data_IF_161097352175
#
_entry.id   IF_161097352175
#
_cell.length_a   1.000
_cell.length_b   1.000
_cell.length_c   1.000
_cell.angle_alpha   90.00
_cell.angle_beta   90.00
_cell.angle_gamma   90.00
#
_symmetry.space_group_name_H-M   'P 1'
#
loop_
_entity.id
_entity.type
_entity.pdbx_description
1 polymer ?
#
# COMPACT_ATOMS: atom_id res chain seq x y z
N UNK A 1 18.08 -3.44 6.72
CA UNK A 1 17.49 -4.82 6.24
C UNK A 1 15.90 -4.61 6.56
N UNK A 2 14.58 -4.22 5.48
CA UNK A 2 13.39 -4.22 5.89
C UNK A 2 13.55 -5.97 6.14
N UNK A 3 13.06 -6.08 7.48
CA UNK A 3 12.68 -7.60 7.94
C UNK A 3 11.60 -7.99 7.93
N UNK A 4 10.31 -7.42 7.15
CA UNK A 4 9.17 -7.64 6.86
C UNK A 4 8.13 -6.56 6.54
N UNK A 5 7.54 -6.76 5.22
CA UNK A 5 6.81 -6.10 4.36
C UNK A 5 5.16 -6.49 4.68
N UNK A 6 4.51 -6.45 5.34
CA UNK A 6 3.66 -7.05 5.49
C UNK A 6 2.24 -6.15 4.54
N UNK A 7 2.11 -7.45 3.36
CA UNK A 7 0.91 -6.19 2.32
C UNK A 7 -0.83 -6.88 2.56
N UNK A 8 -1.62 -6.27 2.99
CA UNK A 8 -2.78 -6.20 2.86
C UNK A 8 -3.83 -6.07 1.80
N UNK A 9 -3.37 -7.14 1.05
CA UNK A 9 -5.21 -7.29 -0.37
C UNK A 9 -6.21 -8.02 0.05
N UNK A 10 -7.93 -7.34 0.16
CA UNK A 10 -8.97 -8.23 0.44
C UNK A 10 -9.48 -7.37 -1.14
N UNK A 11 -9.90 -8.63 -1.68
CA UNK A 11 -11.17 -7.99 -2.45
C UNK A 11 -12.47 -8.02 -1.85
N UNK A 12 -13.73 -7.55 -2.21
CA UNK A 12 -14.84 -7.30 -1.83
C UNK A 12 -15.27 -7.86 -0.73
N UNK A 13 -16.05 -7.86 0.52
CA UNK A 13 -16.50 -8.39 1.54
C UNK A 13 -14.92 -8.99 2.52
N UNK A 14 -14.10 -8.79 2.74
CA UNK A 14 -12.84 -9.31 3.49
C UNK A 14 -12.82 -8.28 4.82
N UNK A 15 -13.75 -7.36 4.90
CA UNK A 15 -13.48 -6.74 6.24
C UNK A 15 -12.48 -5.86 5.94
N UNK A 16 -11.79 -5.42 4.71
CA UNK A 16 -10.86 -4.51 4.53
C UNK A 16 -11.18 -2.84 5.05
N UNK A 17 -12.08 -2.66 4.80
CA UNK A 17 -12.70 -1.29 5.48
C UNK A 17 -12.69 -1.34 6.81
N UNK A 18 -13.01 -2.09 7.37
CA UNK A 18 -12.83 -2.13 8.74
C UNK A 18 -11.88 -2.18 9.09
N UNK A 19 -10.57 -2.97 8.20
CA UNK A 19 -9.15 -3.08 9.24
C UNK A 19 -7.95 -1.89 8.79
N UNK A 20 -8.68 -1.17 7.50
CA UNK A 20 -7.63 0.12 7.18
C UNK A 20 -8.38 1.10 8.06
N UNK A 21 -9.74 1.42 9.01
CA UNK A 21 -9.99 2.09 9.61
C UNK A 21 -9.04 2.38 10.94
N UNK A 22 -9.58 0.64 11.49
CA UNK A 22 -8.96 0.45 12.78
C UNK A 22 -7.31 0.51 13.06
N UNK A 23 -6.60 0.76 11.88
CA UNK A 23 -4.98 0.85 11.56
C UNK A 23 -4.83 2.11 11.28
N UNK A 24 -5.60 2.77 10.76
CA UNK A 24 -5.78 4.53 10.43
C UNK A 24 -6.29 5.24 11.77
N UNK A 25 -6.80 4.80 12.57
CA UNK A 25 -6.96 4.62 13.56
C UNK A 25 -6.07 4.65 14.90
N UNK A 26 -5.04 3.55 14.64
CA UNK A 26 -3.96 3.24 15.79
C UNK A 26 -2.91 3.75 15.11
N UNK A 27 -2.65 4.74 13.66
CA UNK A 27 -1.56 5.01 13.04
C UNK A 27 0.01 4.79 13.72
N UNK A 28 -0.43 6.04 14.80
CA UNK A 28 0.90 6.36 16.43
C UNK A 28 1.27 5.01 16.80
N UNK A 29 0.51 4.64 17.24
CA UNK A 29 0.79 3.14 18.09
C UNK A 29 1.18 2.02 17.31
N UNK A 30 0.73 1.63 15.76
CA UNK A 30 1.37 1.05 14.82
C UNK A 30 2.80 1.34 14.73
N UNK A 31 3.04 2.80 14.46
CA UNK A 31 4.51 3.59 14.25
C UNK A 31 4.92 3.55 15.43
N UNK A 32 5.08 3.60 16.87
CA UNK A 32 5.39 3.59 18.04
C UNK A 32 5.88 2.05 18.05
N UNK A 33 5.14 1.06 17.49
CA UNK A 33 4.96 -0.08 17.47
C UNK A 33 6.64 -1.11 16.30
N UNK A 34 7.15 0.05 16.04
CA UNK A 34 8.07 -0.34 14.65
C UNK A 34 7.42 -0.57 13.32
N UNK A 35 6.38 -0.15 12.76
CA UNK A 35 5.15 -0.59 12.27
C UNK A 35 4.81 1.35 11.52
N UNK A 36 5.25 1.02 10.28
CA UNK A 36 4.75 2.61 9.68
C UNK A 36 2.99 1.98 8.90
N UNK A 37 2.14 2.68 8.86
CA UNK A 37 1.02 2.03 7.91
C UNK A 37 0.68 3.43 6.94
N UNK A 38 1.04 2.88 5.52
CA UNK A 38 0.01 3.47 4.95
C UNK A 38 -1.03 2.80 3.93
N UNK A 39 -2.23 3.68 4.11
CA UNK A 39 -3.17 3.67 3.73
C UNK A 39 -4.13 3.76 2.39
N UNK A 40 -5.44 3.92 1.95
CA UNK A 40 -5.81 4.38 1.07
C UNK A 40 -5.71 5.80 0.47
N UNK A 41 -5.90 6.91 2.13
CA UNK A 41 -5.73 8.35 1.94
C UNK A 41 -4.10 8.51 1.24
N UNK A 42 -3.10 7.74 2.18
CA UNK A 42 -1.75 8.05 1.67
C UNK A 42 -1.35 7.27 0.07
N UNK A 43 -2.50 6.40 -0.63
CA UNK A 43 -1.74 6.12 -1.67
C UNK A 43 -2.37 6.46 -2.75
N UNK A 44 -4.01 7.18 -2.38
CA UNK A 44 -5.03 7.59 -3.92
C UNK A 44 -4.83 9.04 -3.77
N UNK A 45 -3.95 9.71 -2.69
CA UNK A 45 -4.23 11.16 -3.05
C UNK A 45 -2.65 11.33 -3.70
N UNK A 46 -1.54 10.17 -3.76
CA UNK A 46 -0.47 10.88 -4.71
C UNK A 46 -0.95 10.58 -6.07
N UNK A 47 -0.70 11.75 -6.87
CA UNK A 47 -1.47 12.02 -7.98
C UNK A 47 -0.32 10.81 -9.50
N UNK A 48 0.55 10.57 -8.52
CA UNK A 48 1.22 9.81 -9.62
C UNK A 48 1.01 8.12 -9.61
N UNK A 49 0.11 7.84 -8.37
CA UNK A 49 0.04 6.31 -8.47
C UNK A 49 -1.48 6.10 -9.61
N UNK A 50 -0.68 5.01 -10.00
CA UNK A 50 -1.66 4.65 -11.26
C UNK A 50 -1.92 3.07 -10.75
N UNK A 51 -3.64 3.34 -10.63
CA UNK A 51 -3.75 1.29 -10.05
C UNK A 51 -4.92 0.80 -11.44
N UNK A 52 -3.97 -0.59 -11.45
CA UNK A 52 -4.77 -1.12 -12.41
C UNK A 52 -6.01 -1.42 -12.35
N UNK A 53 -6.89 -1.38 -13.26
CA UNK A 53 -8.47 -1.53 -13.36
C UNK A 53 -8.56 -2.88 -14.72
N UNK A 54 -9.79 -3.46 -14.32
CA UNK A 54 -10.05 -4.34 -15.21
C UNK A 54 -10.37 -4.21 -16.53
N UNK A 55 -10.65 -3.25 -17.13
CA UNK A 55 -10.64 -2.75 -18.38
C UNK A 55 -9.41 -1.79 -18.78
N UNK A 56 -8.29 -2.36 -18.35
CA UNK A 56 -6.65 -1.41 -18.53
C UNK A 56 -5.73 -2.96 -19.69
N UNK A 57 -5.62 -2.49 -20.73
CA UNK A 57 -4.92 -3.51 -21.88
C UNK A 57 -3.57 -3.94 -21.17
N UNK A 58 -3.33 -5.03 -21.28
CA UNK A 58 -2.14 -5.47 -20.59
C UNK A 58 -0.74 -5.12 -20.79
N UNK A 59 -0.57 -4.28 -21.58
CA UNK A 59 0.64 -3.82 -21.93
C UNK A 59 0.78 -2.52 -20.85
N UNK A 60 -0.42 -1.90 -20.85
CA UNK A 60 -0.81 -0.83 -19.73
C UNK A 60 -0.43 -1.03 -18.45
N UNK A 61 -1.06 -2.45 -18.10
CA UNK A 61 -0.90 -2.87 -16.81
C UNK A 61 0.79 -2.81 -16.17
N UNK A 62 1.54 -3.52 -17.01
CA UNK A 62 2.52 -4.14 -16.70
C UNK A 62 3.16 -2.56 -16.52
N UNK A 63 3.04 -1.06 -17.19
CA UNK A 63 3.78 0.13 -17.12
C UNK A 63 3.13 0.76 -15.82
N UNK A 64 1.89 0.66 -15.26
CA UNK A 64 1.41 0.87 -14.30
C UNK A 64 2.32 0.46 -13.34
N UNK A 65 1.92 -0.99 -13.11
CA UNK A 65 2.70 -2.04 -11.67
C UNK A 65 4.03 -1.25 -11.97
N UNK A 66 4.95 -1.39 -12.88
CA UNK A 66 6.16 -0.95 -12.95
C UNK A 66 6.25 0.74 -12.27
N UNK A 67 5.80 1.26 -12.61
CA UNK A 67 5.44 2.94 -11.71
C UNK A 67 5.42 3.21 -10.33
N UNK A 68 4.27 2.38 -10.00
CA UNK A 68 3.84 1.50 -8.91
C UNK A 68 4.87 1.26 -7.93
N UNK A 69 5.00 0.29 -8.83
CA UNK A 69 6.41 -0.77 -7.46
C UNK A 69 7.44 0.61 -7.54
N UNK A 70 8.11 1.37 -8.51
CA UNK A 70 9.07 2.45 -8.15
C UNK A 70 8.65 3.57 -7.12
N UNK A 71 7.29 3.79 -7.30
CA UNK A 71 6.97 4.71 -6.17
C UNK A 71 6.55 4.41 -4.57
N UNK A 72 6.10 3.48 -4.35
CA UNK A 72 6.51 2.37 -3.22
C UNK A 72 7.92 2.39 -2.61
N UNK A 73 8.77 2.22 -3.79
CA UNK A 73 10.67 2.01 -3.12
C UNK A 73 10.76 3.52 -2.63
N UNK A 74 10.08 4.58 -2.99
CA UNK A 74 10.23 6.04 -2.71
C UNK A 74 9.13 6.40 -1.74
N UNK A 75 8.20 5.84 -1.43
CA UNK A 75 7.62 6.32 -0.25
C UNK A 75 7.95 5.20 1.29
N UNK A 76 8.81 3.89 0.78
CA UNK A 76 8.87 3.24 2.18
C UNK A 76 9.77 4.20 2.63
N UNK A 77 10.97 4.83 2.71
CA UNK A 77 12.09 5.23 3.50
C UNK A 77 11.35 6.37 4.29
N UNK A 78 10.47 6.91 3.30
CA UNK A 78 9.88 8.08 4.22
C UNK A 78 8.83 7.64 5.25
N UNK A 79 7.86 6.25 4.67
CA UNK A 79 6.96 5.88 5.78
C UNK A 79 7.57 5.74 7.26
N UNK A 80 8.65 4.27 6.83
CA UNK A 80 9.42 4.19 7.95
C UNK A 80 10.52 4.86 8.76
N UNK A 81 11.08 6.02 8.11
CA UNK A 81 11.85 6.56 8.90
C UNK A 81 13.13 5.95 9.69
N UNK A 82 14.16 6.12 10.69
CA UNK A 82 15.17 5.82 11.12
C UNK A 82 15.12 4.96 12.28
N UNK A 83 14.14 4.21 12.69
CA UNK A 83 14.05 3.53 13.44
C UNK A 83 12.80 2.50 13.17
N UNK A 84 12.17 2.66 12.17
CA UNK A 84 11.04 1.17 12.19
C UNK A 84 11.32 -0.01 11.09
N UNK A 85 11.33 -1.04 11.24
CA UNK A 85 11.28 -2.38 10.70
C UNK A 85 10.27 -2.93 10.01
N UNK A 86 8.96 -2.49 9.90
CA UNK A 86 7.88 -2.60 9.13
C UNK A 86 7.34 -1.87 8.48
N UNK A 87 6.66 -1.77 6.78
CA UNK A 87 5.82 -1.71 6.50
C UNK A 87 4.08 -2.52 6.46
N UNK A 88 3.03 -1.76 6.60
CA UNK A 88 1.86 -2.23 6.44
C UNK A 88 1.52 -1.51 5.35
N UNK A 89 0.80 -1.66 4.17
CA UNK A 89 0.68 -1.51 3.60
C UNK A 89 -1.44 -2.11 3.01
N UNK A 90 -2.45 -0.99 2.48
CA UNK A 90 -3.77 -1.42 2.91
C UNK A 90 -4.21 -0.89 1.16
N UNK A 91 -4.40 -1.41 0.56
CA UNK A 91 -4.78 -0.46 -0.62
C UNK A 91 -5.34 -2.05 -1.49
N UNK A 92 -6.71 -1.89 -2.38
CA UNK A 92 -7.34 -2.77 -2.86
C UNK A 92 -6.45 -2.48 -4.75
N UNK A 93 -6.40 -3.14 -5.34
CA UNK A 93 -5.50 -3.04 -6.58
C UNK A 93 -4.13 -2.51 -6.53
N UNK A 94 -3.51 -2.66 -5.69
CA UNK A 94 -2.22 -2.02 -5.82
C UNK A 94 -1.44 -2.70 -6.76
N UNK A 95 -1.42 -3.75 -6.59
CA UNK A 95 -0.86 -4.81 -7.58
C UNK A 95 -1.72 -5.49 -8.87
N UNK A 96 -2.66 -4.71 -9.00
CA UNK A 96 -3.83 -4.89 -10.02
C UNK A 96 -4.51 -6.33 -9.38
N UNK A 97 -5.83 -6.51 -10.07
CA UNK A 97 -6.54 -8.11 -9.74
C UNK A 97 -5.87 -8.91 -10.93
N UNK A 98 -5.52 -10.50 -10.02
CA UNK A 98 -5.33 -10.88 -11.34
C UNK A 98 -6.55 -11.63 -11.95
N UNK A 99 -6.17 -11.80 -13.47
CA UNK A 99 -7.30 -11.91 -14.77
C UNK A 99 -7.98 -13.43 -14.41
#
# INVERSE_FOLDING_TARGET
MLSTLALHLGAHKTATTLLQREFEARRRELLRLGTAYLGPGDLRDEPSLVFPVPEMHPDRVAEVQGRTAQRLENMVPGALGDRRSRLLLSEENILGTPA
#
